data_IF_600559011097
#
_entry.id   IF_600559011097
#
_cell.length_a   1.000
_cell.length_b   1.000
_cell.length_c   1.000
_cell.angle_alpha   90.00
_cell.angle_beta   90.00
_cell.angle_gamma   90.00
#
_symmetry.space_group_name_H-M   'P 1'
#
loop_
_entity.id
_entity.type
_entity.pdbx_description
1 polymer ?
#
# COMPACT_ATOMS: atom_id res chain seq x y z
N UNK A 1 12.72 25.59 -1.97
CA UNK A 1 13.96 25.49 -2.61
C UNK A 1 15.19 24.72 -1.32
N UNK A 2 15.00 24.65 -0.17
CA UNK A 2 16.07 23.30 0.40
C UNK A 2 16.55 21.85 -0.23
N UNK A 3 15.16 21.56 -1.11
CA UNK A 3 15.33 20.70 -1.37
C UNK A 3 15.90 20.46 -2.40
N UNK A 4 16.01 21.00 -3.25
CA UNK A 4 16.47 21.62 -4.80
C UNK A 4 18.00 21.67 -4.38
N UNK A 5 18.59 22.50 -3.29
CA UNK A 5 19.91 22.66 -2.77
C UNK A 5 20.67 20.91 -2.46
N UNK A 6 19.48 20.45 -1.78
CA UNK A 6 20.21 18.87 -1.11
C UNK A 6 20.30 18.17 -2.37
N UNK A 7 19.61 17.97 -3.51
CA UNK A 7 19.70 17.58 -4.72
C UNK A 7 20.86 17.92 -5.09
N UNK A 8 21.21 19.10 -5.62
CA UNK A 8 22.49 19.60 -6.06
C UNK A 8 23.63 18.94 -5.65
N UNK A 9 23.54 19.43 -3.48
CA UNK A 9 24.81 19.03 -3.01
C UNK A 9 25.32 17.27 -3.56
N UNK A 10 23.95 16.72 -3.73
CA UNK A 10 24.10 15.12 -3.43
C UNK A 10 24.50 14.81 -4.50
N UNK A 11 24.09 15.69 -5.76
CA UNK A 11 24.99 14.94 -7.69
C UNK A 11 25.90 15.60 -7.23
N UNK A 12 26.66 16.56 -6.82
CA UNK A 12 28.46 17.01 -6.76
C UNK A 12 29.11 15.79 -5.97
N UNK A 13 28.25 15.57 -4.88
CA UNK A 13 29.49 14.70 -4.08
C UNK A 13 28.94 13.30 -4.71
N UNK A 14 28.30 12.80 -5.07
CA UNK A 14 27.74 11.65 -5.85
C UNK A 14 28.99 10.97 -6.41
N UNK A 15 29.32 11.65 -7.20
CA UNK A 15 30.29 10.82 -8.79
C UNK A 15 31.53 10.76 -7.61
N UNK A 16 32.17 11.17 -6.96
CA UNK A 16 33.30 11.36 -6.48
C UNK A 16 33.12 9.12 -5.73
N UNK A 17 31.80 9.26 -4.87
CA UNK A 17 31.68 7.97 -4.15
C UNK A 17 31.36 7.13 -5.45
N UNK A 18 30.83 7.22 -6.25
CA UNK A 18 30.61 6.12 -7.61
C UNK A 18 31.43 5.46 -8.16
N UNK A 19 33.22 6.23 -8.48
CA UNK A 19 34.15 5.87 -8.40
C UNK A 19 35.00 4.92 -7.98
N UNK A 20 34.19 4.52 -6.75
CA UNK A 20 34.89 3.48 -6.22
C UNK A 20 34.07 1.72 -6.29
N UNK A 21 34.92 1.01 -6.34
CA UNK A 21 34.17 -0.38 -6.63
C UNK A 21 33.35 -0.87 -5.13
N UNK A 22 31.88 -0.59 -5.86
CA UNK A 22 30.88 -1.06 -5.16
C UNK A 22 30.32 -2.30 -5.62
N UNK A 23 30.46 -3.20 -4.62
CA UNK A 23 30.07 -4.50 -5.17
C UNK A 23 28.43 -4.32 -5.01
N UNK A 24 27.34 -3.79 -3.86
CA UNK A 24 25.98 -3.35 -3.91
C UNK A 24 25.82 -2.64 -3.35
N UNK A 25 24.35 -2.03 -3.39
CA UNK A 25 23.93 -0.40 -2.85
C UNK A 25 22.76 -1.26 -1.87
N UNK A 26 22.91 -0.58 -0.66
CA UNK A 26 21.64 -1.07 0.31
C UNK A 26 21.12 0.10 0.88
N UNK A 27 19.92 0.48 0.20
CA UNK A 27 19.25 2.03 0.52
C UNK A 27 17.73 1.61 1.86
N UNK A 28 17.27 2.67 1.83
CA UNK A 28 15.81 2.96 2.35
C UNK A 28 14.62 2.97 1.40
N UNK A 29 14.21 3.78 1.34
CA UNK A 29 12.68 4.18 0.39
C UNK A 29 13.76 4.82 -0.95
N UNK A 30 13.42 4.39 -2.27
CA UNK A 30 13.84 5.02 -3.26
C UNK A 30 13.02 6.33 -3.56
N UNK A 31 11.73 6.55 -3.18
CA UNK A 31 10.91 7.33 -3.87
C UNK A 31 11.19 8.82 -2.95
N UNK A 32 12.02 9.12 -1.97
CA UNK A 32 12.77 10.34 -1.52
C UNK A 32 14.03 10.83 -1.60
N UNK A 33 14.57 11.78 -1.82
CA UNK A 33 15.64 12.44 -2.00
C UNK A 33 16.50 12.43 -0.35
N UNK A 34 17.95 11.78 -0.25
CA UNK A 34 18.59 11.66 -1.22
C UNK A 34 18.70 10.33 -1.94
N UNK A 35 17.80 9.38 -1.28
CA UNK A 35 17.60 8.25 -2.13
C UNK A 35 17.70 7.53 -3.17
N UNK A 36 16.95 8.64 -3.91
CA UNK A 36 16.71 8.27 -5.31
C UNK A 36 17.44 9.06 -6.12
N UNK A 37 18.34 9.91 -5.72
CA UNK A 37 19.65 10.46 -6.38
C UNK A 37 20.62 8.77 -6.11
N UNK A 38 20.76 8.53 -5.17
CA UNK A 38 21.92 7.70 -5.44
C UNK A 38 20.90 6.28 -6.00
N UNK A 39 19.56 6.12 -6.17
CA UNK A 39 19.02 5.07 -7.02
C UNK A 39 19.72 5.37 -8.49
N UNK A 40 19.46 6.14 -9.23
CA UNK A 40 19.98 6.95 -10.47
C UNK A 40 21.09 6.30 -10.44
N UNK A 41 22.22 7.04 -9.44
CA UNK A 41 23.48 6.31 -10.06
C UNK A 41 23.72 4.85 -9.64
N UNK A 42 23.41 4.34 -9.06
CA UNK A 42 23.86 2.83 -8.71
C UNK A 42 23.14 2.09 -10.18
N UNK A 43 22.05 2.96 -10.45
CA UNK A 43 21.40 2.09 -12.14
C UNK A 43 22.09 2.37 -13.09
N UNK A 44 22.82 3.55 -13.26
CA UNK A 44 23.51 4.48 -14.44
C UNK A 44 25.01 3.24 -14.31
N UNK A 45 25.22 3.19 -13.18
CA UNK A 45 26.67 2.39 -12.93
C UNK A 45 26.48 0.91 -12.73
N UNK A 46 25.19 -0.05 -13.10
CA UNK A 46 25.14 -1.18 -13.16
C UNK A 46 25.01 -2.40 -11.52
N UNK A 47 25.43 -0.97 -10.48
CA UNK A 47 25.28 -1.42 -9.52
C UNK A 47 23.59 -1.93 -9.02
N UNK A 48 24.04 -3.45 -8.16
CA UNK A 48 22.75 -3.75 -7.89
C UNK A 48 22.28 -2.80 -6.25
N UNK A 49 21.02 -3.07 -6.41
CA UNK A 49 20.37 -2.18 -5.55
C UNK A 49 19.32 -3.40 -4.38
N UNK A 50 19.52 -2.85 -3.14
CA UNK A 50 18.60 -3.76 -2.25
C UNK A 50 17.88 -2.56 -1.30
N UNK A 51 16.90 -2.47 -1.30
CA UNK A 51 16.16 -1.57 -0.49
C UNK A 51 15.47 -2.67 0.81
N UNK A 52 15.63 -2.30 2.08
CA UNK A 52 14.64 -2.50 3.40
C UNK A 52 13.77 -1.80 3.44
N UNK A 53 12.40 -2.34 3.37
CA UNK A 53 10.94 -1.64 3.93
C UNK A 53 10.96 -2.28 5.03
N UNK A 54 10.96 -1.51 6.51
CA UNK A 54 10.21 -1.75 7.47
C UNK A 54 8.76 -1.92 7.55
N UNK A 55 8.23 -3.25 8.53
CA UNK A 55 7.01 -3.17 8.59
C UNK A 55 6.02 -2.81 9.52
N UNK A 56 5.07 -2.81 10.64
CA UNK A 56 4.61 -2.23 11.28
C UNK A 56 5.28 -2.33 12.89
N UNK A 57 6.37 -3.29 12.72
CA UNK A 57 7.04 -3.97 13.82
C UNK A 57 8.61 -3.54 13.63
N UNK A 58 9.38 -3.28 14.74
CA UNK A 58 10.98 -3.18 14.30
C UNK A 58 11.85 -4.84 13.62
N UNK A 59 10.52 -6.06 14.09
CA UNK A 59 11.20 -7.05 14.09
C UNK A 59 10.66 -7.59 12.28
N UNK A 60 9.96 -6.80 11.78
CA UNK A 60 9.22 -7.15 10.20
C UNK A 60 9.61 -6.53 9.12
N UNK A 61 9.88 -6.98 8.40
CA UNK A 61 10.54 -6.34 7.05
C UNK A 61 10.59 -7.05 5.62
N UNK A 62 10.71 -6.28 4.81
CA UNK A 62 11.03 -7.19 3.43
C UNK A 62 12.42 -6.30 2.84
N UNK A 63 12.98 -7.18 1.67
CA UNK A 63 14.20 -7.06 1.44
C UNK A 63 13.29 -6.77 0.31
N UNK A 64 14.05 -5.80 -1.02
CA UNK A 64 13.50 -5.87 -2.54
C UNK A 64 15.05 -5.44 -3.20
N UNK A 65 15.17 -6.23 -4.49
CA UNK A 65 16.23 -6.03 -5.46
C UNK A 65 15.67 -5.03 -6.77
N UNK A 66 16.28 -4.78 -6.71
CA UNK A 66 16.63 -3.20 -8.01
C UNK A 66 17.83 -3.74 -9.02
N UNK A 67 17.52 -4.06 -10.25
CA UNK A 67 18.86 -4.38 -11.16
C UNK A 67 18.78 -3.84 -12.26
N UNK A 68 17.16 -3.43 -12.73
CA UNK A 68 17.16 -2.31 -14.11
C UNK A 68 16.69 -1.12 -13.86
N UNK A 69 16.67 -0.13 -14.19
CA UNK A 69 16.18 1.20 -14.59
C UNK A 69 14.85 1.03 -14.48
N UNK A 70 14.39 0.20 -15.13
CA UNK A 70 12.54 0.14 -15.53
C UNK A 70 11.90 -0.51 -14.14
N UNK A 71 12.92 -1.06 -13.34
CA UNK A 71 12.03 -1.90 -12.21
C UNK A 71 11.76 -0.78 -11.62
N UNK A 72 11.93 0.54 -11.24
CA UNK A 72 10.86 1.74 -10.81
C UNK A 72 9.73 1.51 -11.19
N UNK A 73 9.72 1.77 -12.48
CA UNK A 73 8.35 1.93 -13.41
C UNK A 73 7.12 0.38 -12.72
N UNK A 74 7.03 -0.05 -11.65
CA UNK A 74 6.67 -0.87 -11.18
C UNK A 74 6.73 -0.72 -9.89
N UNK A 75 4.99 -0.56 -8.99
CA UNK A 75 4.82 -0.01 -7.72
C UNK A 75 6.10 -1.55 -6.81
N UNK A 76 6.18 -0.98 -5.65
CA UNK A 76 7.03 -1.39 -5.13
C UNK A 76 7.20 -2.78 -4.39
N UNK A 77 6.00 -2.74 -3.60
CA UNK A 77 5.29 -4.03 -3.45
C UNK A 77 4.23 -5.22 -4.53
N UNK A 78 4.72 -4.88 -5.43
CA UNK A 78 4.13 -5.42 -6.48
C UNK A 78 4.60 -7.49 -6.28
N UNK A 79 3.73 -7.94 -6.22
CA UNK A 79 3.86 -9.40 -6.29
C UNK A 79 3.69 -9.90 -7.88
N UNK A 80 4.72 -10.67 -7.84
CA UNK A 80 4.97 -11.32 -9.37
C UNK A 80 3.59 -12.09 -9.86
N UNK A 81 3.25 -11.93 -11.08
CA UNK A 81 2.19 -12.79 -11.80
C UNK A 81 2.77 -14.40 -11.73
N UNK A 82 3.73 -14.64 -11.56
CA UNK A 82 4.26 -15.87 -11.06
C UNK A 82 4.12 -16.84 -9.70
N UNK A 83 4.25 -15.61 -9.31
CA UNK A 83 3.53 -16.41 -7.53
C UNK A 83 2.75 -16.34 -7.26
N UNK A 84 2.05 -15.10 -7.77
CA UNK A 84 0.31 -15.03 -7.27
C UNK A 84 0.07 -16.38 -7.93
N UNK A 85 0.18 -16.62 -9.11
CA UNK A 85 -0.38 -18.29 -10.03
C UNK A 85 -0.17 -19.09 -9.42
N UNK A 86 1.27 -19.39 -8.72
CA UNK A 86 1.74 -20.75 -7.97
C UNK A 86 0.88 -20.52 -6.22
N UNK A 87 0.55 -19.64 -5.80
CA UNK A 87 0.15 -19.47 -4.61
C UNK A 87 -1.43 -19.69 -4.84
N UNK A 88 -1.72 -19.48 -6.17
CA UNK A 88 -3.70 -19.81 -6.64
C UNK A 88 -3.69 -20.78 -6.82
N UNK A 89 -2.48 -21.87 -7.25
CA UNK A 89 -2.74 -23.50 -7.95
C UNK A 89 -2.57 -24.07 -6.63
N UNK A 90 -1.47 -23.58 -5.69
CA UNK A 90 -1.24 -24.49 -4.67
C UNK A 90 -2.07 -24.03 -3.19
N UNK A 91 -2.94 -23.21 -3.41
CA UNK A 91 -4.10 -23.09 -2.27
C UNK A 91 -4.77 -24.60 -2.08
N UNK A 92 -4.74 -25.37 -1.64
CA UNK A 92 -5.88 -26.27 -0.84
C UNK A 92 -6.31 -26.10 0.31
N UNK A 93 -7.19 -26.84 0.32
CA UNK A 93 -8.31 -26.65 1.64
C UNK A 93 -7.55 -25.75 2.98
N UNK A 94 -6.23 -26.47 3.50
CA UNK A 94 -5.37 -25.86 4.73
C UNK A 94 -5.49 -25.01 4.59
N UNK A 95 -4.59 -24.45 3.34
CA UNK A 95 -4.02 -23.34 3.10
C UNK A 95 -5.24 -21.78 2.88
N UNK A 96 -6.55 -22.49 2.13
CA UNK A 96 -7.62 -21.37 2.00
C UNK A 96 -8.46 -21.03 3.48
N UNK A 97 -7.99 -22.16 4.46
CA UNK A 97 -8.58 -22.22 5.78
C UNK A 97 -7.55 -20.99 6.81
N UNK A 98 -6.38 -21.37 6.43
CA UNK A 98 -5.37 -20.68 6.93
C UNK A 98 -5.18 -19.03 6.67
N UNK A 99 -5.59 -18.34 5.42
CA UNK A 99 -5.46 -17.37 4.54
C UNK A 99 -6.82 -17.01 5.38
N UNK A 100 -8.65 -17.85 5.20
CA UNK A 100 -9.49 -16.67 5.59
C UNK A 100 -9.76 -16.91 7.47
N UNK A 101 -8.81 -17.62 8.22
CA UNK A 101 -8.43 -17.59 9.41
C UNK A 101 -7.84 -16.08 9.60
N UNK A 102 -6.37 -16.05 9.08
CA UNK A 102 -5.96 -14.88 9.17
C UNK A 102 -6.77 -13.26 9.24
N UNK A 103 -7.43 -13.41 8.00
CA UNK A 103 -8.65 -12.25 7.38
C UNK A 103 -9.98 -12.03 8.50
N UNK A 104 -10.28 -13.29 9.17
CA UNK A 104 -11.11 -13.25 10.09
C UNK A 104 -10.46 -12.20 11.16
N UNK A 105 -9.09 -13.30 11.75
CA UNK A 105 -8.72 -11.99 12.54
C UNK A 105 -8.36 -10.64 12.45
N UNK A 106 -7.73 -10.45 11.45
CA UNK A 106 -7.23 -9.00 10.80
C UNK A 106 -8.64 -7.92 10.72
N UNK A 107 -9.98 -8.26 10.48
CA UNK A 107 -10.92 -8.20 10.36
C UNK A 107 -11.62 -7.58 11.30
N UNK A 108 -11.51 -8.29 12.49
CA UNK A 108 -12.12 -8.34 13.73
C UNK A 108 -11.13 -7.57 15.02
N UNK A 109 -9.90 -7.76 14.52
CA UNK A 109 -8.96 -6.84 15.67
C UNK A 109 -8.85 -5.42 15.74
N UNK A 110 -9.83 -4.88 16.68
CA UNK A 110 -9.65 -3.03 16.71
C UNK A 110 -7.67 -3.23 16.67
N UNK A 111 -6.83 -3.88 16.79
CA UNK A 111 -5.39 -3.81 16.69
C UNK A 111 -4.66 -2.62 15.81
N UNK A 112 -3.78 -2.04 16.31
CA UNK A 112 -3.25 -0.97 15.46
C UNK A 112 -2.55 -1.41 14.16
N UNK A 113 -2.15 -2.55 14.35
CA UNK A 113 -0.94 -3.70 13.79
C UNK A 113 -1.75 -4.26 12.73
N UNK A 114 -2.78 -4.69 12.10
CA UNK A 114 -3.48 -5.50 11.03
C UNK A 114 -4.62 -5.07 10.70
N UNK A 115 -5.42 -4.52 11.65
CA UNK A 115 -6.86 -4.29 11.40
C UNK A 115 -7.02 -3.24 10.45
N UNK A 116 -8.47 -3.54 9.47
CA UNK A 116 -8.77 -2.76 8.49
C UNK A 116 -9.06 -1.18 9.25
N UNK A 117 -8.96 -1.09 10.21
CA UNK A 117 -9.34 0.06 11.20
C UNK A 117 -7.48 0.47 11.39
N UNK A 118 -6.28 -0.27 11.09
CA UNK A 118 -4.97 0.22 11.99
C UNK A 118 -4.62 1.24 10.73
N UNK A 119 -4.87 1.76 9.84
CA UNK A 119 -4.98 3.55 9.15
C UNK A 119 -5.33 4.17 9.98
N UNK A 120 -6.36 4.04 10.66
CA UNK A 120 -7.56 4.99 11.02
C UNK A 120 -6.80 5.04 12.83
N UNK A 121 -6.46 4.31 13.34
CA UNK A 121 -5.86 4.49 14.72
C UNK A 121 -4.58 5.03 14.56
N UNK A 122 -3.64 4.35 13.67
CA UNK A 122 -2.18 4.78 13.86
C UNK A 122 -1.90 6.21 14.59
N UNK A 123 -2.81 7.39 13.75
CA UNK A 123 -2.52 8.82 14.30
C UNK A 123 -3.04 9.00 15.47
N UNK A 124 -2.51 9.32 16.24
CA UNK A 124 -3.04 9.77 17.43
C UNK A 124 -4.14 10.96 17.48
N UNK A 125 -4.57 11.01 16.41
CA UNK A 125 -5.49 12.48 16.25
C UNK A 125 -6.32 11.65 15.87
N UNK A 126 -7.13 10.31 15.98
CA UNK A 126 -8.54 9.92 15.87
C UNK A 126 -9.05 9.24 17.09
N UNK A 127 -7.82 9.08 18.10
CA UNK A 127 -8.28 8.55 19.14
C UNK A 127 -9.38 9.34 20.06
N UNK A 128 -9.50 11.08 19.57
CA UNK A 128 -10.33 11.39 20.53
C UNK A 128 -11.78 11.67 19.91
N UNK A 129 -11.84 11.27 18.81
CA UNK A 129 -12.63 11.25 17.79
C UNK A 129 -13.85 10.38 18.44
N UNK A 130 -15.28 10.49 18.18
CA UNK A 130 -16.31 9.38 18.33
C UNK A 130 -16.54 8.49 17.15
N UNK A 131 -16.14 7.64 16.93
CA UNK A 131 -16.75 6.82 16.04
C UNK A 131 -18.27 6.68 15.81
N UNK A 132 -18.48 6.92 14.53
CA UNK A 132 -20.20 6.99 13.97
C UNK A 132 -20.05 5.85 13.57
N UNK A 133 -21.35 5.45 13.62
CA UNK A 133 -21.56 3.74 12.98
C UNK A 133 -23.57 3.90 13.09
N UNK A 134 -23.82 3.70 11.91
CA UNK A 134 -25.27 3.52 11.03
C UNK A 134 -25.66 2.25 10.53
N UNK A 135 -26.88 2.42 11.00
CA UNK A 135 -27.92 1.64 11.49
C UNK A 135 -28.03 0.38 10.16
N UNK A 136 -28.32 1.53 8.72
CA UNK A 136 -29.05 0.69 7.47
C UNK A 136 -27.99 1.72 6.42
N UNK A 137 -28.33 1.50 5.35
CA UNK A 137 -27.93 2.69 4.17
C UNK A 137 -28.94 3.85 3.95
N UNK A 138 -30.49 4.09 4.86
CA UNK A 138 -31.14 5.19 4.42
C UNK A 138 -30.94 5.79 5.91
N UNK A 139 -30.30 5.37 7.19
CA UNK A 139 -29.90 6.16 8.35
C UNK A 139 -28.76 6.83 7.80
N UNK A 140 -27.32 5.78 7.13
CA UNK A 140 -26.31 6.71 6.61
C UNK A 140 -27.07 7.94 5.49
N UNK A 141 -27.21 7.88 4.62
CA UNK A 141 -27.60 8.61 3.56
C UNK A 141 -28.49 9.69 4.05
N UNK A 142 -29.63 9.73 4.89
CA UNK A 142 -30.04 10.70 5.09
C UNK A 142 -29.09 12.17 6.11
N UNK A 143 -28.14 10.92 6.90
CA UNK A 143 -26.92 11.72 7.04
C UNK A 143 -26.10 12.70 6.81
N UNK A 144 -25.42 11.86 5.40
CA UNK A 144 -24.83 12.51 4.73
C UNK A 144 -25.80 13.06 3.43
N UNK A 145 -27.04 13.40 3.46
CA UNK A 145 -28.14 14.02 2.36
C UNK A 145 -27.82 13.62 0.82
N UNK A 146 -27.82 12.14 0.97
CA UNK A 146 -27.73 11.46 -0.32
C UNK A 146 -28.84 10.88 -0.88
N UNK A 147 -28.59 10.95 -1.88
CA UNK A 147 -30.15 10.03 -2.60
C UNK A 147 -30.07 8.44 -2.33
N UNK A 148 -31.54 8.06 -1.92
CA UNK A 148 -31.14 6.77 -1.99
C UNK A 148 -31.44 5.64 -3.31
N UNK A 149 -31.82 6.58 -4.28
CA UNK A 149 -31.71 5.77 -5.21
C UNK A 149 -30.53 5.44 -6.41
N UNK A 150 -29.66 6.12 -6.29
CA UNK A 150 -28.11 6.31 -5.94
C UNK A 150 -26.90 5.51 -5.54
N UNK A 151 -26.19 4.52 -6.70
CA UNK A 151 -25.32 3.67 -5.87
C UNK A 151 -24.50 4.74 -5.43
N UNK A 152 -23.89 4.41 -3.88
CA UNK A 152 -22.75 5.20 -2.95
C UNK A 152 -21.54 4.60 -3.60
N UNK A 153 -20.77 5.54 -4.05
CA UNK A 153 -18.96 5.31 -4.80
C UNK A 153 -18.35 6.42 -4.06
N UNK A 154 -17.51 5.30 -2.97
CA UNK A 154 -16.27 6.05 -2.39
C UNK A 154 -15.30 6.17 -2.83
N UNK A 155 -14.50 7.30 -3.30
CA UNK A 155 -12.95 8.33 -3.31
C UNK A 155 -12.89 8.08 -2.34
N UNK A 156 -11.47 7.28 -2.16
CA UNK A 156 -10.20 7.43 -1.08
C UNK A 156 -8.99 7.70 -2.10
N UNK A 157 -8.85 9.59 -1.83
CA UNK A 157 -7.30 10.01 -2.54
C UNK A 157 -6.62 9.54 -1.58
N UNK A 158 -5.19 9.31 -2.25
CA UNK A 158 -3.95 9.03 -1.52
C UNK A 158 -3.50 10.76 -1.31
N UNK A 159 -2.65 10.71 0.01
CA UNK A 159 -2.24 11.17 0.45
C UNK A 159 -1.25 11.93 -0.43
N UNK A 160 -1.72 13.71 -0.89
CA UNK A 160 -1.88 14.25 -2.56
C UNK A 160 0.17 14.54 -2.47
N UNK A 161 0.92 14.63 -1.42
CA UNK A 161 1.94 14.99 -1.57
C UNK A 161 3.18 13.70 -1.56
N UNK A 162 2.54 12.80 -0.65
CA UNK A 162 2.99 11.67 -0.89
C UNK A 162 3.51 11.17 -2.17
N UNK A 163 4.66 10.64 -2.60
CA UNK A 163 5.37 9.63 -3.12
C UNK A 163 5.60 10.17 -4.66
N UNK A 164 5.28 11.60 -4.65
CA UNK A 164 5.03 12.38 -6.09
C UNK A 164 6.16 12.13 -7.05
N UNK A 165 7.13 11.42 -6.66
CA UNK A 165 8.58 10.78 -7.90
C UNK A 165 8.35 9.91 -8.21
N UNK A 166 7.38 9.02 -7.57
CA UNK A 166 7.45 7.62 -7.60
C UNK A 166 5.91 7.34 -8.63
N UNK A 167 5.52 7.61 -9.16
CA UNK A 167 3.83 7.79 -9.87
C UNK A 167 4.08 7.32 -11.22
N UNK A 168 5.08 6.70 -12.28
CA UNK A 168 5.42 6.57 -13.15
C UNK A 168 4.61 5.12 -13.84
N UNK A 169 4.09 3.89 -12.85
CA UNK A 169 3.00 3.48 -12.98
C UNK A 169 1.46 3.73 -12.85
N UNK A 170 1.54 5.13 -12.65
CA UNK A 170 -0.09 5.51 -12.59
C UNK A 170 -0.23 5.63 -14.41
N UNK A 171 -1.64 5.99 -14.33
CA UNK A 171 -1.85 6.58 -15.71
C UNK A 171 -2.30 7.94 -15.15
N UNK A 172 -1.92 8.70 -14.45
CA UNK A 172 -2.06 10.02 -13.95
C UNK A 172 -0.71 10.57 -13.32
N UNK A 173 -0.17 11.18 -13.84
CA UNK A 173 1.11 12.01 -13.48
C UNK A 173 1.86 11.97 -12.10
N UNK A 174 0.14 12.38 -10.90
CA UNK A 174 0.39 12.57 -10.02
C UNK A 174 -0.76 12.48 -8.98
N UNK A 175 -0.59 11.59 -7.73
CA UNK A 175 -2.36 11.84 -7.35
C UNK A 175 -2.85 12.84 -7.02
N UNK A 176 -2.62 13.80 -7.27
CA UNK A 176 -3.20 15.02 -7.32
C UNK A 176 -3.31 15.25 -8.49
N UNK A 177 -2.95 15.08 -9.72
CA UNK A 177 -3.52 15.35 -11.06
C UNK A 177 -4.52 14.08 -11.13
N UNK A 178 -4.08 13.06 -10.40
CA UNK A 178 -5.54 12.12 -10.41
C UNK A 178 -6.85 12.54 -10.16
N UNK A 179 -6.44 13.07 -8.94
CA UNK A 179 -7.62 13.69 -8.14
C UNK A 179 -8.80 14.78 -8.97
N UNK A 180 -7.66 15.97 -8.93
CA UNK A 180 -8.51 16.82 -9.81
C UNK A 180 -9.18 16.95 -10.88
N UNK A 181 -8.58 15.56 -11.92
CA UNK A 181 -9.17 15.26 -13.31
C UNK A 181 -10.18 14.05 -13.03
N UNK A 182 -10.22 13.40 -11.73
CA UNK A 182 -11.87 13.04 -11.37
C UNK A 182 -12.79 13.79 -10.70
N UNK A 183 -12.37 15.27 -10.10
CA UNK A 183 -13.50 15.64 -9.63
C UNK A 183 -13.88 16.80 -10.63
N UNK A 184 -13.52 17.09 -11.87
CA UNK A 184 -13.73 17.50 -12.88
C UNK A 184 -14.74 16.55 -13.68
N UNK A 185 -14.49 15.40 -13.83
CA UNK A 185 -15.67 14.09 -14.63
C UNK A 185 -16.46 13.84 -13.59
N UNK A 186 -16.35 13.59 -12.48
CA UNK A 186 -17.50 13.70 -11.27
C UNK A 186 -19.07 14.26 -11.49
N UNK A 187 -18.30 15.84 -11.94
CA UNK A 187 -19.64 17.12 -12.49
C UNK A 187 -20.56 16.61 -13.20
N UNK A 188 -20.18 15.69 -14.20
CA UNK A 188 -21.20 15.17 -15.31
C UNK A 188 -21.55 14.09 -15.05
N UNK A 189 -21.72 12.96 -13.88
CA UNK A 189 -21.63 11.94 -13.43
C UNK A 189 -23.07 12.28 -12.45
N UNK A 190 -24.56 11.93 -12.78
CA UNK A 190 -25.32 12.61 -11.88
C UNK A 190 -26.19 11.55 -11.47
N UNK A 191 -26.09 10.44 -12.06
CA UNK A 191 -26.86 9.11 -11.29
C UNK A 191 -26.42 8.34 -10.24
N UNK A 192 -25.63 8.74 -9.76
CA UNK A 192 -24.34 8.24 -8.24
C UNK A 192 -24.27 9.27 -7.47
N UNK A 193 -24.23 8.76 -6.15
CA UNK A 193 -23.78 9.69 -4.90
C UNK A 193 -22.01 9.50 -5.04
N UNK A 194 -21.61 10.51 -4.71
CA UNK A 194 -19.80 10.54 -4.82
C UNK A 194 -19.68 11.04 -3.55
N UNK A 195 -18.82 9.89 -2.43
CA UNK A 195 -18.69 10.23 -1.47
C UNK A 195 -16.64 10.80 -1.10
N UNK A 196 -16.47 11.33 -1.17
CA UNK A 196 -14.82 11.62 -0.65
C UNK A 196 -14.24 11.64 0.72
N UNK A 197 -13.68 10.83 1.06
CA UNK A 197 -13.14 10.66 2.60
C UNK A 197 -11.22 10.71 2.06
N UNK A 198 -10.98 11.74 2.77
CA UNK A 198 -9.22 11.91 2.92
C UNK A 198 -8.57 10.92 3.23
N UNK A 199 -7.53 10.44 3.16
CA UNK A 199 -6.31 9.58 4.18
C UNK A 199 -6.53 9.96 5.19
N UNK A 200 -6.39 9.72 6.23
CA UNK A 200 -6.62 9.93 7.73
C UNK A 200 -4.75 10.27 8.02
N UNK A 201 -3.98 10.43 7.71
CA UNK A 201 -2.31 11.06 7.55
C UNK A 201 -1.92 12.15 6.68
N UNK A 202 -3.21 12.62 6.22
CA UNK A 202 -3.62 13.74 5.02
C UNK A 202 -2.48 15.10 5.76
N UNK A 203 -3.31 15.21 7.14
CA UNK A 203 -2.40 16.45 7.87
C UNK A 203 -0.99 16.60 8.82
N UNK A 204 -0.66 15.48 8.12
CA UNK A 204 0.70 15.06 9.15
C UNK A 204 1.54 14.96 7.64
N UNK A 205 1.00 14.96 6.29
CA UNK A 205 2.13 14.96 4.94
C UNK A 205 2.00 16.07 4.35
N UNK A 206 0.85 16.84 3.97
CA UNK A 206 0.32 17.95 3.63
C UNK A 206 -0.54 19.32 4.29
N UNK A 207 -0.11 19.77 5.00
CA UNK A 207 -0.07 20.88 5.52
C UNK A 207 -0.82 22.00 5.38
N UNK A 208 -0.55 22.25 4.08
CA UNK A 208 -0.82 23.22 3.22
C UNK A 208 -1.25 22.90 1.75
N UNK A 209 -1.50 21.43 1.99
CA UNK A 209 -2.15 21.18 0.14
C UNK A 209 -3.41 20.02 1.33
N UNK A 210 -4.82 20.19 0.74
CA UNK A 210 -5.82 19.28 1.48
C UNK A 210 -6.70 18.77 0.33
N UNK A 211 -7.20 17.59 0.23
CA UNK A 211 -8.09 17.00 -0.51
C UNK A 211 -9.54 17.68 -0.24
N UNK A 212 -9.81 18.30 0.92
CA UNK A 212 -10.92 19.25 1.38
C UNK A 212 -10.75 20.70 0.66
N UNK A 213 -9.56 21.41 0.61
CA UNK A 213 -9.76 22.48 -0.21
C UNK A 213 -9.87 22.22 -1.32
N UNK A 214 -9.52 21.44 -2.38
CA UNK A 214 -9.99 21.36 -4.13
C UNK A 214 -11.42 20.34 -3.68
N UNK A 215 -11.68 20.10 -2.90
CA UNK A 215 -13.41 20.08 -2.89
C UNK A 215 -14.22 21.25 -3.01
N UNK A 216 -13.74 22.04 -1.90
CA UNK A 216 -14.42 23.14 -1.07
C UNK A 216 -14.41 24.19 -2.52
N UNK A 217 -12.88 24.56 -3.17
CA UNK A 217 -12.98 24.96 -4.26
C UNK A 217 -13.82 24.57 -5.66
N UNK A 218 -13.72 23.29 -5.66
CA UNK A 218 -13.98 22.72 -7.01
C UNK A 218 -16.02 22.42 -7.38
N UNK A 219 -16.50 21.76 -6.32
CA UNK A 219 -17.37 20.98 -5.66
C UNK A 219 -18.55 22.05 -5.50
N UNK A 220 -17.93 22.31 -4.17
CA UNK A 220 -19.37 22.07 -3.02
C UNK A 220 -20.24 22.94 -3.44
N UNK A 221 -20.01 24.13 -4.23
CA UNK A 221 -21.49 24.79 -3.89
C UNK A 221 -22.23 24.32 -5.08
N UNK A 222 -21.84 23.53 -6.16
CA UNK A 222 -22.49 23.29 -7.20
C UNK A 222 -23.20 22.31 -7.82
N UNK A 223 -22.70 20.71 -7.19
CA UNK A 223 -23.09 19.30 -7.24
C UNK A 223 -23.59 18.77 -5.41
N UNK A 224 -24.72 18.53 -5.64
CA UNK A 224 -25.49 17.95 -4.41
C UNK A 224 -25.37 16.87 -4.08
N UNK A 225 -25.17 15.72 -5.41
CA UNK A 225 -24.32 14.26 -5.07
C UNK A 225 -23.18 14.03 -5.30
N UNK A 226 -22.49 15.15 -4.31
CA UNK A 226 -21.20 14.65 -4.52
C UNK A 226 -20.58 15.26 -3.02
N UNK A 227 -20.65 14.61 -1.44
CA UNK A 227 -20.13 14.78 -0.42
C UNK A 227 -18.83 14.38 0.04
N UNK A 228 -18.82 15.62 0.58
CA UNK A 228 -16.96 15.44 1.39
C UNK A 228 -17.51 14.85 2.75
N UNK A 229 -16.48 13.60 3.52
CA UNK A 229 -16.61 12.95 4.80
C UNK A 229 -15.74 13.16 5.63
N UNK A 230 -15.62 13.71 6.86
CA UNK A 230 -14.32 13.83 7.40
C UNK A 230 -14.69 13.16 9.00
N UNK A 231 -15.93 12.57 8.77
CA UNK A 231 -16.52 11.90 9.97
C UNK A 231 -15.45 10.19 10.60
N UNK A 232 -15.06 10.43 11.59
CA UNK A 232 -13.97 8.86 11.98
C UNK A 232 -15.69 7.67 11.76
N UNK A 233 -15.38 6.83 10.73
CA UNK A 233 -16.45 5.68 10.37
C UNK A 233 -15.40 4.82 10.21
N UNK A 234 -15.08 3.75 10.49
CA UNK A 234 -14.12 2.42 10.63
C UNK A 234 -14.88 2.21 8.79
N UNK A 235 -13.46 1.64 8.02
CA UNK A 235 -13.54 0.74 6.73
C UNK A 235 -14.44 -0.25 6.79
N UNK A 236 -14.76 -1.33 8.18
CA UNK A 236 -15.61 -2.44 8.48
C UNK A 236 -17.22 -1.76 8.10
N UNK A 237 -17.26 -0.40 8.76
CA UNK A 237 -18.98 -0.08 8.99
C UNK A 237 -19.25 0.48 7.42
N UNK A 238 -18.39 1.25 6.85
CA UNK A 238 -18.59 2.43 5.65
C UNK A 238 -18.64 1.47 4.59
N UNK A 239 -17.81 0.07 4.79
CA UNK A 239 -18.31 -1.11 3.69
C UNK A 239 -19.57 -1.23 3.16
N UNK A 240 -20.18 -1.17 4.39
CA UNK A 240 -21.34 -2.13 4.42
C UNK A 240 -22.61 -0.92 3.95
N UNK A 241 -22.44 0.07 3.60
CA UNK A 241 -23.20 1.93 3.00
C UNK A 241 -22.63 2.03 1.78
N UNK A 242 -21.33 1.41 1.21
CA UNK A 242 -21.04 2.00 -0.10
C UNK A 242 -20.98 0.49 -1.23
N UNK A 243 -21.29 0.40 -2.90
CA UNK A 243 -20.94 0.49 -3.32
C UNK A 243 -19.98 -0.35 -4.23
N UNK A 244 -18.83 0.61 -4.66
CA UNK A 244 -18.27 0.64 -5.04
C UNK A 244 -16.66 1.87 -4.40
N UNK A 245 -15.65 1.19 -4.75
CA UNK A 245 -14.26 2.16 -4.09
C UNK A 245 -13.71 2.48 -5.33
N UNK A 246 -13.14 3.85 -5.22
CA UNK A 246 -12.36 4.09 -6.42
C UNK A 246 -10.76 4.70 -5.43
N UNK A 247 -9.82 4.28 -5.64
CA UNK A 247 -8.48 4.70 -5.23
C UNK A 247 -6.86 4.61 -5.98
N UNK A 248 -6.31 5.46 -6.36
CA UNK A 248 -4.99 5.30 -6.63
C UNK A 248 -4.41 4.30 -6.34
N UNK A 249 -3.49 3.74 -5.61
CA UNK A 249 -2.80 2.20 -5.99
C UNK A 249 -3.00 1.95 -4.09
N UNK A 250 -3.28 2.49 -3.36
CA UNK A 250 -3.42 2.67 -1.91
C UNK A 250 -4.23 1.07 -1.45
N UNK A 251 -3.91 0.56 -0.16
CA UNK A 251 -4.36 -0.43 0.70
C UNK A 251 -5.57 -0.64 0.57
N UNK A 252 -6.70 -0.18 0.64
CA UNK A 252 -8.11 0.13 0.79
C UNK A 252 -8.38 -0.45 -0.65
N UNK A 253 -7.68 -0.73 -1.59
CA UNK A 253 -8.00 -1.78 -2.93
C UNK A 253 -8.09 -3.31 -2.27
N UNK A 254 -7.09 -3.78 -1.67
CA UNK A 254 -7.29 -5.20 -1.20
C UNK A 254 -8.20 -5.20 0.28
N UNK A 255 -8.38 -4.48 1.08
CA UNK A 255 -9.29 -4.41 2.58
C UNK A 255 -10.83 -4.44 1.86
N UNK A 256 -10.73 -3.26 0.73
CA UNK A 256 -12.14 -3.24 0.67
C UNK A 256 -12.69 -4.78 -0.26
N UNK A 257 -11.80 -5.41 -1.34
CA UNK A 257 -12.13 -6.33 -1.82
C UNK A 257 -12.10 -7.46 -1.22
N UNK A 258 -11.44 -7.80 -0.07
CA UNK A 258 -11.54 -8.81 0.74
C UNK A 258 -13.08 -9.29 1.37
N UNK A 259 -13.51 -7.72 1.84
CA UNK A 259 -14.68 -7.59 1.97
C UNK A 259 -16.01 -7.85 1.16
N UNK A 260 -15.84 -7.69 0.13
CA UNK A 260 -16.38 -8.32 -1.55
C UNK A 260 -16.86 -7.06 -2.33
N UNK A 261 -16.28 -5.73 -1.88
CA UNK A 261 -16.69 -5.34 -2.43
C UNK A 261 -15.50 -4.06 -3.74
N UNK A 262 -16.84 -4.33 -5.01
CA UNK A 262 -15.76 -3.94 -6.01
C UNK A 262 -14.58 -2.46 -6.18
N UNK A 263 -13.21 -2.52 -6.66
CA UNK A 263 -11.95 -1.51 -6.53
C UNK A 263 -11.67 -1.38 -7.97
N UNK A 264 -12.41 0.14 -8.05
CA UNK A 264 -11.84 0.77 -9.49
C UNK A 264 -9.92 1.41 -8.98
N UNK A 265 -8.84 1.17 -9.37
CA UNK A 265 -7.42 1.86 -9.05
C UNK A 265 -7.49 2.67 -10.61
N UNK A 266 -6.26 3.63 -10.24
CA UNK A 266 -5.92 4.49 -11.23
C UNK A 266 -4.35 3.91 -11.65
N UNK A 267 -3.61 3.05 -10.99
CA UNK A 267 -2.57 2.72 -11.23
C UNK A 267 -2.38 1.42 -11.19
N UNK A 268 -1.37 0.97 -11.46
CA UNK A 268 -0.65 -0.72 -11.37
C UNK A 268 -0.40 -0.89 -10.08
N UNK A 269 -1.50 -1.21 -8.99
CA UNK A 269 -1.13 -1.50 -7.95
C UNK A 269 -0.20 -2.57 -7.38
N UNK A 270 0.29 -2.31 -6.15
CA UNK A 270 0.55 -3.60 -5.82
C UNK A 270 0.28 -5.51 -6.11
N UNK A 271 -0.82 -5.69 -5.98
CA UNK A 271 -1.56 -6.26 -6.35
C UNK A 271 -2.53 -6.45 -7.57
N UNK A 272 -2.23 -5.71 -8.84
CA UNK A 272 -2.77 -5.70 -9.69
C UNK A 272 -2.61 -7.45 -10.28
N UNK A 273 -1.54 -8.08 -10.26
CA UNK A 273 -1.62 -9.32 -10.89
C UNK A 273 -1.99 -10.36 -9.58
N UNK A 274 -3.34 -10.05 -8.82
CA UNK A 274 -4.55 -11.48 -8.25
C UNK A 274 -5.20 -10.84 -9.20
N UNK A 275 -5.54 -9.76 -10.05
CA UNK A 275 -7.09 -9.59 -10.77
C UNK A 275 -8.72 -9.73 -9.61
N UNK A 276 -8.11 -9.03 -8.97
CA UNK A 276 -9.64 -8.63 -8.45
C UNK A 276 -10.00 -7.08 -8.03
N UNK A 277 -9.21 -6.43 -8.40
CA UNK A 277 -9.31 -4.73 -8.50
C UNK A 277 -9.77 -5.26 -10.42
N UNK A 278 -10.25 -3.51 -10.55
CA UNK A 278 -10.80 -2.99 -11.95
C UNK A 278 -9.53 -1.85 -12.13
N UNK A 279 -8.54 -2.76 -12.93
CA UNK A 279 -7.22 -1.92 -13.19
C UNK A 279 -7.35 -1.22 -14.62
N UNK A 280 -7.30 -0.04 -14.81
CA UNK A 280 -8.04 0.08 -16.37
C UNK A 280 -6.35 0.45 -16.90
N UNK A 281 -6.42 0.04 -18.32
CA UNK A 281 -4.88 0.16 -18.67
C UNK A 281 -4.48 1.74 -19.37
N UNK A 282 -5.68 2.74 -19.43
CA UNK A 282 -5.78 4.06 -20.31
C UNK A 282 -6.33 4.59 -19.54
N UNK A 283 -6.22 6.03 -19.87
CA UNK A 283 -7.14 7.16 -18.79
C UNK A 283 -8.58 6.96 -19.39
N UNK A 284 -8.72 6.54 -20.63
CA UNK A 284 -9.87 6.59 -21.36
C UNK A 284 -11.01 5.48 -20.79
N UNK A 285 -10.47 3.78 -20.81
CA UNK A 285 -10.94 3.08 -19.80
C UNK A 285 -11.38 3.69 -18.42
N UNK A 286 -10.48 4.13 -17.85
CA UNK A 286 -10.64 4.54 -16.40
C UNK A 286 -11.97 5.26 -16.73
N UNK A 287 -11.90 6.80 -17.35
CA UNK A 287 -13.09 7.29 -17.25
C UNK A 287 -14.82 6.80 -17.81
N UNK A 288 -14.50 5.52 -18.63
CA UNK A 288 -15.24 4.55 -19.03
C UNK A 288 -15.78 3.99 -18.13
N UNK A 289 -14.84 3.50 -16.61
CA UNK A 289 -15.40 2.44 -15.93
C UNK A 289 -16.31 3.87 -14.90
N UNK A 290 -15.91 5.04 -14.64
CA UNK A 290 -16.36 5.87 -13.85
C UNK A 290 -17.65 6.27 -14.06
N UNK A 291 -17.79 6.46 -16.09
CA UNK A 291 -19.23 6.67 -16.30
C UNK A 291 -20.51 5.55 -16.02
N UNK A 292 -19.28 4.39 -15.93
CA UNK A 292 -20.52 2.81 -15.95
C UNK A 292 -21.02 1.97 -14.56
N UNK A 293 -20.63 3.04 -13.81
CA UNK A 293 -20.37 2.22 -12.32
C UNK A 293 -21.63 1.67 -12.13
N UNK A 294 -22.81 1.79 -12.79
CA UNK A 294 -23.97 1.20 -12.69
C UNK A 294 -23.83 -0.33 -13.02
N UNK A 295 -22.62 -0.29 -14.16
CA UNK A 295 -22.55 -2.14 -14.76
C UNK A 295 -21.87 -2.65 -13.57
N UNK A 296 -20.88 -2.14 -13.00
CA UNK A 296 -20.14 -2.72 -12.06
C UNK A 296 -20.63 -3.97 -10.88
N UNK A 297 -20.54 -5.19 -10.81
CA UNK A 297 -20.79 -6.13 -10.04
C UNK A 297 -20.07 -6.22 -8.66
N UNK A 298 -20.74 -6.86 -7.67
CA UNK A 298 -20.44 -7.03 -6.30
C UNK A 298 -19.01 -8.00 -6.77
N UNK A 299 -18.01 -8.27 -5.95
CA UNK A 299 -17.24 -9.48 -6.45
C UNK A 299 -17.29 -10.78 -6.12
N UNK A 300 -17.25 -11.90 -7.18
CA UNK A 300 -18.04 -13.05 -6.79
C UNK A 300 -16.68 -13.93 -5.62
N UNK A 301 -16.96 -15.10 -5.08
CA UNK A 301 -15.96 -15.57 -4.46
C UNK A 301 -14.50 -15.80 -3.73
N UNK A 302 -14.21 -16.11 -5.88
CA UNK A 302 -12.83 -16.17 -5.81
C UNK A 302 -12.39 -14.97 -6.18
N UNK A 303 -12.69 -13.89 -6.34
CA UNK A 303 -11.65 -12.63 -6.44
C UNK A 303 -11.95 -12.18 -4.70
N UNK A 304 -13.00 -12.35 -4.35
CA UNK A 304 -12.72 -12.07 -2.99
C UNK A 304 -11.45 -12.77 -1.90
N UNK A 305 -11.49 -14.24 -2.55
CA UNK A 305 -10.30 -14.55 -1.67
C UNK A 305 -8.78 -14.43 -2.43
N UNK A 306 -8.70 -14.02 -3.45
CA UNK A 306 -7.67 -13.32 -4.11
C UNK A 306 -7.20 -12.39 -3.92
N UNK A 307 -8.25 -11.08 -3.37
CA UNK A 307 -7.89 -10.48 -2.57
C UNK A 307 -7.53 -10.75 -0.47
N UNK A 308 -7.64 -11.56 0.05
CA UNK A 308 -7.22 -12.26 0.86
C UNK A 308 -5.86 -12.91 0.71
N UNK A 309 -5.92 -13.57 -0.20
CA UNK A 309 -4.64 -14.51 -0.62
C UNK A 309 -3.34 -12.98 -0.70
N UNK A 310 -3.49 -12.24 -1.56
CA UNK A 310 -2.91 -10.72 -1.61
C UNK A 310 -2.18 -10.76 -0.24
N UNK A 311 -3.08 -10.03 0.44
CA UNK A 311 -3.46 -10.07 2.03
C UNK A 311 -2.42 -10.50 2.81
N UNK A 312 -2.85 -11.88 2.89
CA UNK A 312 -1.85 -12.61 3.65
C UNK A 312 -0.39 -12.93 2.56
N UNK A 313 -0.36 -12.88 1.48
CA UNK A 313 0.71 -12.66 1.02
C UNK A 313 1.65 -11.45 1.34
N UNK A 314 1.13 -10.49 1.31
CA UNK A 314 1.94 -9.53 1.73
C UNK A 314 2.29 -9.30 3.17
N UNK A 315 1.63 -9.71 4.00
CA UNK A 315 1.88 -9.73 5.42
C UNK A 315 2.93 -10.94 5.70
N UNK A 316 2.57 -12.05 5.61
CA UNK A 316 3.39 -13.45 5.99
C UNK A 316 4.41 -14.22 5.05
N UNK A 317 4.18 -13.82 3.70
CA UNK A 317 5.00 -14.35 2.56
C UNK A 317 6.16 -14.06 2.16
N UNK A 318 5.88 -12.37 2.16
CA UNK A 318 7.04 -11.83 1.53
C UNK A 318 8.09 -11.06 2.58
N UNK A 319 7.23 -11.26 3.42
CA UNK A 319 7.76 -10.45 5.17
C UNK A 319 8.97 -11.45 6.16
N UNK A 320 10.21 -10.84 5.93
CA UNK A 320 11.00 -11.64 6.97
C UNK A 320 10.79 -11.29 8.40
N UNK A 321 11.08 -11.87 9.54
CA UNK A 321 11.51 -11.48 10.90
C UNK A 321 12.74 -11.35 11.16
N UNK A 322 13.01 -10.53 12.23
CA UNK A 322 14.48 -10.06 12.68
C UNK A 322 14.23 -10.45 13.88
N UNK A 323 14.87 -11.13 14.57
CA UNK A 323 15.19 -11.28 16.30
C UNK A 323 16.37 -10.45 16.83
N UNK A 324 17.01 -9.60 15.72
CA UNK A 324 17.81 -8.88 16.25
C UNK A 324 17.59 -7.61 16.82
N UNK A 325 16.43 -6.98 16.58
CA UNK A 325 15.62 -6.10 16.70
C UNK A 325 14.14 -6.31 17.96
N UNK A 326 14.30 -5.53 19.08
CA UNK A 326 13.64 -5.22 19.91
C UNK A 326 12.19 -5.00 19.15
N UNK A 327 11.08 -5.76 19.38
CA UNK A 327 9.60 -5.32 18.63
C UNK A 327 9.28 -4.29 19.22
N UNK A 328 9.35 -3.27 18.87
CA UNK A 328 8.44 -2.12 19.03
C UNK A 328 7.62 -1.97 17.75
N UNK A 329 6.03 -0.97 18.28
CA UNK A 329 5.54 -0.44 17.17
C UNK A 329 5.88 0.60 16.19
N UNK A 330 6.60 0.89 15.26
CA UNK A 330 7.02 1.46 14.68
C UNK A 330 6.64 3.17 14.27
N UNK A 331 5.46 3.23 14.78
CA UNK A 331 4.64 4.56 14.93
C UNK A 331 4.41 4.90 16.14
N UNK A 332 4.13 4.15 17.45
CA UNK A 332 3.58 4.74 18.34
C UNK A 332 4.37 4.34 19.87
N UNK A 333 5.34 3.50 19.64
CA UNK A 333 5.95 3.23 20.45
C UNK A 333 7.22 2.61 21.20
N UNK A 334 7.88 3.98 20.42
CA UNK A 334 9.26 3.67 20.28
C UNK A 334 9.99 4.60 21.42
N UNK A 335 10.42 3.21 22.38
CA UNK A 335 11.40 2.99 23.44
C UNK A 335 12.85 3.28 23.04
N UNK A 336 13.68 4.58 23.00
CA UNK A 336 14.31 4.83 22.79
C UNK A 336 15.84 4.50 23.71
N UNK A 337 15.20 4.02 25.16
CA UNK A 337 15.62 3.12 26.17
C UNK A 337 16.03 1.64 25.80
N UNK A 338 15.01 1.16 25.67
CA UNK A 338 14.69 0.13 25.46
C UNK A 338 15.50 -0.63 23.90
N UNK A 339 15.47 0.43 23.13
CA UNK A 339 16.16 -0.33 22.07
C UNK A 339 17.60 -0.05 22.15
N UNK A 340 18.33 0.74 23.03
CA UNK A 340 19.83 0.84 23.11
C UNK A 340 20.23 -0.17 24.18
N UNK A 341 19.54 -0.51 25.19
CA UNK A 341 19.42 -1.83 26.05
C UNK A 341 19.59 -3.09 25.27
N UNK A 342 18.65 -3.17 24.29
CA UNK A 342 18.47 -4.38 23.48
C UNK A 342 19.92 -4.58 22.31
N UNK A 343 20.05 -3.48 21.90
CA UNK A 343 20.99 -3.13 20.82
C UNK A 343 22.66 -3.30 21.03
N UNK A 344 22.80 -2.60 22.52
CA UNK A 344 23.72 -3.05 23.21
C UNK A 344 24.12 -4.99 23.64
N UNK A 345 23.09 -5.34 24.17
CA UNK A 345 23.04 -6.82 24.51
C UNK A 345 23.08 -7.97 22.95
N UNK A 346 22.52 -7.35 22.09
CA UNK A 346 23.14 -8.10 20.66
C UNK A 346 24.68 -7.72 20.65
N UNK A 347 25.37 -6.47 20.33
CA UNK A 347 26.45 -6.30 20.14
C UNK A 347 27.05 -7.30 21.35
N UNK A 348 27.14 -7.45 22.12
CA UNK A 348 27.72 -8.09 23.60
C UNK A 348 27.79 -9.80 22.69
N UNK A 349 26.79 -10.59 22.41
CA UNK A 349 26.20 -11.45 21.42
C UNK A 349 26.58 -11.63 20.04
N UNK A 350 27.17 -10.39 19.60
CA UNK A 350 26.96 -10.70 17.64
C UNK A 350 27.55 -11.60 17.15
N UNK A 351 28.77 -12.45 17.57
CA UNK A 351 29.60 -14.09 16.98
C UNK A 351 28.89 -14.69 17.45
N UNK A 352 27.88 -15.06 18.02
CA UNK A 352 26.94 -16.23 18.73
C UNK A 352 26.24 -16.15 17.98
N UNK A 353 25.34 -14.89 17.63
CA UNK A 353 23.92 -14.42 16.75
C UNK A 353 24.38 -14.97 14.74
N UNK A 354 23.54 -15.88 14.64
CA UNK A 354 23.71 -15.87 12.85
C UNK A 354 22.48 -15.10 12.46
N UNK A 355 23.23 -13.96 11.89
CA UNK A 355 22.19 -12.66 11.21
C UNK A 355 21.71 -13.17 10.52
N UNK A 356 19.87 -12.98 10.44
CA UNK A 356 19.44 -13.38 9.24
C UNK A 356 19.39 -12.44 8.37
N UNK A 357 19.75 -11.17 8.24
CA UNK A 357 20.01 -10.42 7.27
C UNK A 357 20.66 -11.09 5.78
N UNK A 358 22.29 -11.29 6.86
CA UNK A 358 22.96 -11.89 5.76
C UNK A 358 22.61 -13.12 4.93
N UNK A 359 21.65 -13.74 5.18
CA UNK A 359 20.98 -15.49 4.43
C UNK A 359 19.85 -14.23 3.50
N UNK A 360 19.25 -13.82 3.76
CA UNK A 360 18.39 -12.87 2.73
C UNK A 360 19.09 -11.95 2.05
N UNK A 361 19.96 -11.43 2.03
CA UNK A 361 20.65 -10.48 0.88
C UNK A 361 21.88 -11.64 0.33
N UNK A 362 22.05 -12.46 0.85
CA UNK A 362 22.85 -13.55 -0.05
C UNK A 362 21.93 -14.12 -1.20
N UNK A 363 21.08 -14.76 -0.47
CA UNK A 363 19.77 -14.86 -1.26
C UNK A 363 19.40 -14.15 -2.29
N UNK A 364 19.17 -12.76 -2.31
CA UNK A 364 18.65 -11.42 -3.00
C UNK A 364 19.90 -11.24 -3.96
N UNK A 365 21.12 -11.26 -3.84
CA UNK A 365 22.32 -11.44 -4.34
C UNK A 365 22.55 -12.45 -5.49
N UNK A 366 22.54 -13.54 -5.01
CA UNK A 366 22.74 -14.55 -5.93
C UNK A 366 21.22 -14.89 -6.73
N UNK A 367 19.74 -14.76 -6.54
CA UNK A 367 18.94 -14.64 -7.05
C UNK A 367 18.38 -13.58 -7.93
N UNK A 368 17.88 -13.79 -8.47
CA UNK A 368 17.41 -12.70 -9.70
C UNK A 368 15.60 -12.33 -9.50
N UNK A 369 15.48 -12.33 -7.93
CA UNK A 369 14.06 -12.24 -7.24
C UNK A 369 14.06 -11.03 -6.37
N UNK A 370 12.96 -10.84 -7.64
CA UNK A 370 12.14 -9.16 -6.50
C UNK A 370 12.12 -9.06 -5.16
N UNK A 371 11.58 -9.96 -4.74
CA UNK A 371 11.81 -10.35 -3.04
C UNK A 371 12.01 -11.11 -2.48
N UNK A 372 12.73 -11.28 -1.07
CA UNK A 372 12.78 -12.68 -0.51
C UNK A 372 11.36 -12.85 0.37
N UNK A 373 11.08 -14.10 -0.54
CA UNK A 373 10.02 -15.46 -0.17
C UNK A 373 9.93 -16.08 1.03
N UNK A 374 9.12 -16.26 2.01
CA UNK A 374 9.28 -16.79 3.22
C UNK A 374 7.82 -18.21 3.03
N UNK A 375 8.49 -19.07 2.36
CA UNK A 375 7.23 -20.47 1.97
C UNK A 375 7.03 -21.15 3.28
N UNK A 376 7.12 -21.16 4.39
CA UNK A 376 7.43 -21.60 5.46
C UNK A 376 5.58 -21.67 6.32
N UNK A 377 4.87 -20.13 5.86
CA UNK A 377 4.08 -20.64 6.19
C UNK A 377 2.78 -21.28 5.06
N UNK A 378 3.00 -21.73 3.68
CA UNK A 378 2.85 -22.27 2.82
C UNK A 378 2.67 -24.41 3.11
N UNK A 379 2.20 -24.71 3.72
CA UNK A 379 1.69 -26.44 4.13
C UNK A 379 2.47 -26.98 4.08
N UNK A 380 3.69 -26.59 5.33
CA UNK A 380 5.03 -27.83 5.41
C UNK A 380 5.79 -28.65 4.32
N UNK A 381 5.41 -28.08 3.33
CA UNK A 381 5.80 -28.38 1.82
C UNK A 381 7.18 -27.62 2.06
N UNK A 382 8.16 -28.62 2.17
CA UNK A 382 9.11 -27.73 1.88
C UNK A 382 9.67 -27.61 0.45
N UNK A 383 9.37 -25.96 0.43
CA UNK A 383 9.81 -24.94 -0.68
C UNK A 383 10.91 -24.82 -0.77
N UNK A 384 11.39 -24.63 0.37
CA UNK A 384 12.81 -24.45 0.26
C UNK A 384 14.20 -24.88 -0.90
N UNK A 385 13.31 -25.56 -1.69
CA UNK A 385 14.19 -26.48 -3.07
C UNK A 385 13.48 -25.62 -4.34
N UNK A 386 12.37 -24.96 -3.89
CA UNK A 386 11.62 -24.55 -5.26
C UNK A 386 12.27 -22.97 -5.44
N UNK A 387 13.41 -23.37 -6.66
CA UNK A 387 13.87 -21.88 -7.46
C UNK A 387 12.72 -21.13 -8.15
N UNK A 388 12.86 -20.07 -8.13
CA UNK A 388 11.63 -19.21 -8.35
C UNK A 388 11.52 -19.11 -9.96
N UNK A 389 12.91 -19.73 -10.58
CA UNK A 389 12.78 -20.02 -12.28
C UNK A 389 11.97 -21.18 -12.63
N UNK A 390 11.58 -22.14 -11.39
CA UNK A 390 10.94 -23.07 -11.91
C UNK A 390 9.18 -22.85 -10.96
N UNK A 391 9.07 -21.57 -10.55
CA UNK A 391 7.77 -20.96 -10.73
C UNK A 391 7.66 -20.04 -11.74
#
# INVERSE_FOLDING_TARGET
YISISRAIYSVENHEKFFNQNISAFVIGEIQYIPNRIFYEYATKYKIPIQTRIGGNTTDDFTVRSYRKAKDRFSPRDKISKKLALFLRKNSDFNFKKKVNKYFLKAASSSSKQIGLDGAMTDNGHIKKQKVIQFKDNLSFNNYFNLSDKNKNILILPHVISDNSFDSEWNLFFTPLDWFIKTLYRLKRIKNVNWIIKPHPSEKMYSPTISVKKFYDETIKSKHKNVKFINENITIKDLQKHVDCIITSSGSAGFHYSSLGLPVITTADAPYSNFNFTYAPKNKNDYYHLIENLHKIKKLNKDKIYMAKLYWYTFKKIIRSKNNLLPLFDTHHNYDQKKFWKHANRINLVKNKIKNPFSKYFKIQLNNNNRHTINFSPINGKNYNNVKLNDI
#
